data_IF_644537385038
#
_entry.id   IF_644537385038
#
_cell.length_a   1.000
_cell.length_b   1.000
_cell.length_c   1.000
_cell.angle_alpha   90.00
_cell.angle_beta   90.00
_cell.angle_gamma   90.00
#
_symmetry.space_group_name_H-M   'P 1'
#
loop_
_entity.id
_entity.type
_entity.pdbx_description
1 polymer ?
#
# COMPACT_ATOMS: atom_id res chain seq x y z
N UNK A 1 8.40 -3.22 24.59
CA UNK A 1 8.98 -2.20 23.84
C UNK A 1 7.80 -1.13 24.53
N UNK A 2 8.16 0.28 24.73
CA UNK A 2 6.94 0.78 24.75
C UNK A 2 6.09 1.26 23.09
N UNK A 3 5.06 1.49 23.63
CA UNK A 3 4.19 1.89 22.27
C UNK A 3 4.46 2.96 21.56
N UNK A 4 4.40 3.10 20.20
CA UNK A 4 4.47 4.49 19.63
C UNK A 4 3.74 5.34 19.95
N UNK A 5 3.61 6.60 20.20
CA UNK A 5 2.57 7.72 20.47
C UNK A 5 2.18 8.35 18.91
N UNK A 6 1.09 9.24 19.06
CA UNK A 6 0.75 10.01 18.22
C UNK A 6 2.28 11.11 18.04
N UNK A 7 2.71 11.52 18.65
CA UNK A 7 3.56 12.33 18.86
C UNK A 7 5.24 12.37 18.40
N UNK A 8 5.51 11.13 18.76
CA UNK A 8 6.67 10.12 18.08
C UNK A 8 6.62 9.85 16.93
N UNK A 9 5.34 9.35 16.08
CA UNK A 9 5.00 9.57 15.03
C UNK A 9 4.89 10.30 14.03
N UNK A 10 4.50 11.92 14.92
CA UNK A 10 4.17 12.87 13.95
C UNK A 10 5.76 13.53 13.68
N UNK A 11 6.81 13.33 15.19
CA UNK A 11 8.36 14.02 15.08
C UNK A 11 8.89 13.41 13.82
N UNK A 12 8.29 11.87 13.59
CA UNK A 12 9.66 10.82 12.36
C UNK A 12 8.91 11.23 11.20
N UNK A 13 7.82 11.70 11.23
CA UNK A 13 7.13 11.98 9.49
C UNK A 13 7.65 13.69 9.07
N UNK A 14 7.73 14.46 10.22
CA UNK A 14 7.79 16.03 9.94
C UNK A 14 9.63 15.77 9.76
N UNK A 15 10.36 14.54 10.03
CA UNK A 15 11.74 14.87 9.85
C UNK A 15 11.86 14.44 8.67
N UNK A 16 11.14 13.40 8.55
CA UNK A 16 11.12 12.38 6.97
C UNK A 16 11.24 13.12 5.77
N UNK A 17 10.13 14.09 5.79
CA UNK A 17 9.76 15.19 5.05
C UNK A 17 10.30 15.94 4.21
N UNK A 18 11.27 16.93 5.46
CA UNK A 18 12.30 17.70 5.66
C UNK A 18 13.49 17.36 4.93
N UNK A 19 13.65 15.93 5.56
CA UNK A 19 15.26 15.62 4.87
C UNK A 19 14.82 14.88 3.30
N UNK A 20 13.50 14.03 2.80
CA UNK A 20 13.05 14.22 1.48
C UNK A 20 12.99 15.76 0.47
N UNK A 21 12.22 16.73 1.16
CA UNK A 21 12.18 17.75 0.65
C UNK A 21 13.98 18.39 0.37
N UNK A 22 14.27 18.52 1.12
CA UNK A 22 16.19 19.06 0.60
C UNK A 22 16.94 17.67 0.25
N UNK A 23 16.52 16.89 0.01
CA UNK A 23 16.93 16.02 -1.12
C UNK A 23 18.34 15.25 -0.29
N UNK A 24 18.54 15.13 1.13
CA UNK A 24 19.61 14.66 1.85
C UNK A 24 19.47 13.15 2.32
N UNK A 25 20.10 12.22 1.69
CA UNK A 25 20.03 10.85 1.82
C UNK A 25 20.44 10.62 3.13
N UNK A 26 21.70 11.02 3.85
CA UNK A 26 21.98 11.21 4.91
C UNK A 26 20.66 11.38 5.94
N UNK A 27 20.36 12.34 6.25
CA UNK A 27 19.08 12.53 7.10
C UNK A 27 18.04 11.85 7.42
N UNK A 28 17.83 11.20 5.62
CA UNK A 28 16.58 10.13 5.83
C UNK A 28 17.28 8.88 6.40
N UNK A 29 18.63 8.20 5.72
CA UNK A 29 19.09 7.04 6.64
C UNK A 29 19.12 6.90 8.00
N UNK A 30 19.19 8.20 8.52
CA UNK A 30 19.53 8.15 10.23
C UNK A 30 17.83 7.68 10.80
N UNK A 31 17.00 7.77 10.03
CA UNK A 31 15.51 8.03 10.75
C UNK A 31 14.92 6.73 10.76
N UNK A 32 16.09 5.85 10.12
CA UNK A 32 15.34 4.28 10.00
C UNK A 32 16.93 3.38 11.02
N UNK A 33 16.14 2.33 11.65
CA UNK A 33 16.72 1.82 12.42
C UNK A 33 17.86 0.65 11.42
N UNK A 34 18.92 0.47 11.93
CA UNK A 34 19.98 -0.05 11.18
C UNK A 34 19.60 -1.95 9.97
N UNK A 35 18.48 -2.49 10.91
CA UNK A 35 17.65 -3.75 10.52
C UNK A 35 16.24 -2.99 9.64
N UNK A 36 15.80 -2.36 9.58
CA UNK A 36 14.83 -1.83 8.78
C UNK A 36 14.91 -2.00 7.22
N UNK A 37 13.65 -3.04 7.15
CA UNK A 37 13.26 -3.17 5.69
C UNK A 37 12.55 -2.20 5.02
N UNK A 38 12.76 -2.05 3.90
CA UNK A 38 12.24 -1.11 3.05
C UNK A 38 11.60 -1.67 1.75
N UNK A 39 10.36 -1.22 1.44
CA UNK A 39 9.45 -2.00 0.23
C UNK A 39 9.12 -0.79 -0.70
N UNK A 40 9.57 -0.84 -1.43
CA UNK A 40 8.62 0.11 -2.77
C UNK A 40 7.92 -0.58 -3.66
N UNK A 41 6.44 -0.93 -3.16
CA UNK A 41 5.76 -1.43 -4.01
C UNK A 41 5.99 -2.53 -4.46
N UNK A 42 6.00 -3.76 -3.88
CA UNK A 42 5.42 -5.20 -4.06
C UNK A 42 4.63 -5.79 -4.42
N UNK A 43 4.11 -5.52 -6.33
CA UNK A 43 3.12 -6.07 -6.75
C UNK A 43 3.04 -7.40 -6.89
N UNK A 44 1.66 -8.26 -6.14
CA UNK A 44 1.77 -9.64 -6.17
C UNK A 44 1.03 -9.78 -7.26
N UNK A 45 1.49 -11.50 -7.39
CA UNK A 45 1.53 -12.39 -8.72
C UNK A 45 0.47 -12.44 -8.54
N UNK A 46 -0.80 -12.45 -7.97
CA UNK A 46 -1.81 -12.93 -7.84
C UNK A 46 -2.80 -11.79 -6.98
N UNK A 47 -4.24 -11.84 -7.44
CA UNK A 47 -4.89 -10.82 -6.49
C UNK A 47 -4.69 -11.46 -4.99
N UNK A 48 -4.70 -10.44 -4.36
CA UNK A 48 -4.77 -10.81 -2.72
C UNK A 48 -5.09 -9.44 -1.85
N UNK A 49 -5.25 -9.86 -0.70
CA UNK A 49 -5.39 -8.68 0.55
C UNK A 49 -4.28 -9.22 1.66
N UNK A 50 -4.41 -8.06 2.69
CA UNK A 50 -3.84 -8.10 3.94
C UNK A 50 -4.39 -7.02 4.89
N UNK A 51 -4.83 -7.70 6.46
CA UNK A 51 -5.82 -6.64 6.95
C UNK A 51 -4.06 -5.74 7.81
N UNK A 52 -3.98 -4.54 7.15
CA UNK A 52 -2.83 -3.81 8.21
C UNK A 52 -3.17 -3.34 9.18
N UNK A 53 -4.29 -2.90 10.06
CA UNK A 53 -4.75 -2.47 11.04
C UNK A 53 -6.47 -2.60 11.08
N UNK A 54 -6.74 -2.57 12.45
CA UNK A 54 -8.15 -2.54 13.05
C UNK A 54 -8.52 -1.66 14.09
N UNK A 55 -8.87 -0.56 14.24
CA UNK A 55 -9.39 0.17 15.21
C UNK A 55 -10.92 0.43 14.88
N UNK A 56 -11.33 0.03 16.26
CA UNK A 56 -13.15 0.28 16.58
C UNK A 56 -13.86 -0.16 15.27
N UNK A 57 -14.12 0.61 14.81
CA UNK A 57 -15.03 0.88 13.61
C UNK A 57 -14.22 1.06 12.12
N UNK A 58 -13.52 0.90 12.55
CA UNK A 58 -11.91 1.33 11.36
C UNK A 58 -11.19 0.44 10.93
N UNK A 59 -11.03 0.13 9.09
CA UNK A 59 -9.79 -0.96 9.00
C UNK A 59 -9.31 -0.33 7.86
N UNK A 60 -8.24 -0.85 7.98
CA UNK A 60 -6.85 -0.31 6.49
C UNK A 60 -6.34 -1.48 6.53
N UNK A 61 -6.54 -1.92 4.98
CA UNK A 61 -5.83 -2.91 3.99
C UNK A 61 -5.09 -3.00 2.77
N UNK A 62 -4.36 -3.58 2.60
CA UNK A 62 -3.67 -3.81 1.25
C UNK A 62 -4.67 -4.39 0.63
N UNK A 63 -4.67 -4.12 -0.88
CA UNK A 63 -5.34 -5.04 -1.41
C UNK A 63 -4.68 -4.94 -3.10
N UNK A 64 -4.45 -6.09 -3.26
CA UNK A 64 -3.19 -5.95 -5.12
C UNK A 64 -4.71 -6.86 -5.79
N UNK A 65 -4.64 -6.41 -7.14
CA UNK A 65 -4.85 -7.41 -7.88
C UNK A 65 -4.42 -7.16 -9.21
N UNK A 66 -4.41 -8.14 -10.51
CA UNK A 66 -4.43 -8.27 -11.68
C UNK A 66 -5.20 -8.48 -12.74
N UNK A 67 -6.14 -7.17 -13.83
CA UNK A 67 -7.19 -7.25 -14.51
C UNK A 67 -6.68 -6.91 -15.95
N UNK A 68 -7.56 -7.40 -16.97
CA UNK A 68 -7.70 -6.66 -18.45
C UNK A 68 -8.63 -6.08 -18.52
N UNK A 69 -8.11 -4.53 -18.64
CA UNK A 69 -9.45 -3.22 -18.69
C UNK A 69 -9.93 -3.33 -20.39
N UNK A 70 -11.13 -3.58 -20.36
CA UNK A 70 -12.19 -3.88 -21.19
C UNK A 70 -12.06 -3.56 -22.65
N UNK A 71 -11.92 -1.44 -22.24
CA UNK A 71 -12.01 -0.80 -23.49
C UNK A 71 -10.70 -0.68 -24.01
N UNK A 72 -9.22 -0.87 -22.93
CA UNK A 72 -7.96 -0.96 -23.87
C UNK A 72 -7.28 -2.32 -24.48
N UNK A 73 -7.67 -3.71 -23.71
CA UNK A 73 -7.12 -4.70 -23.56
C UNK A 73 -5.88 -4.56 -22.86
N UNK A 74 -5.28 -3.89 -22.38
CA UNK A 74 -4.23 -3.66 -21.15
C UNK A 74 -4.02 -4.71 -19.75
N UNK A 75 -3.32 -5.25 -19.51
CA UNK A 75 -3.31 -5.74 -18.49
C UNK A 75 -2.84 -4.78 -17.39
N UNK A 76 -3.23 -4.87 -16.13
CA UNK A 76 -2.64 -3.85 -15.42
C UNK A 76 -2.54 -4.72 -14.23
N UNK A 77 -1.61 -4.17 -13.48
CA UNK A 77 -1.71 -4.52 -12.07
C UNK A 77 -1.65 -3.31 -11.29
N UNK A 78 -2.04 -3.31 -9.87
CA UNK A 78 -2.86 -2.68 -9.02
C UNK A 78 -2.40 -2.85 -7.78
N UNK A 79 -1.74 -1.81 -6.47
CA UNK A 79 -1.47 -1.90 -5.74
C UNK A 79 -2.49 -1.24 -4.81
N UNK A 80 -3.34 -1.15 -3.83
CA UNK A 80 -3.70 -0.37 -2.81
C UNK A 80 -3.81 -0.35 -1.62
N UNK A 81 -4.16 0.75 -0.94
CA UNK A 81 -4.31 1.12 0.49
C UNK A 81 -5.63 1.67 0.71
N UNK A 82 -6.33 0.61 1.06
CA UNK A 82 -7.86 1.63 1.83
C UNK A 82 -8.38 1.20 3.35
N UNK A 83 -8.57 3.01 3.51
CA UNK A 83 -9.29 3.72 5.18
C UNK A 83 -10.79 3.03 4.43
N UNK A 84 -10.98 2.11 5.59
CA UNK A 84 -12.55 2.17 5.19
C UNK A 84 -13.59 2.44 7.11
N UNK A 85 -14.79 2.60 7.08
CA UNK A 85 -14.98 3.26 7.99
C UNK A 85 -16.76 2.42 8.10
N UNK A 86 -16.89 1.45 8.60
CA UNK A 86 -18.39 0.98 9.04
C UNK A 86 -19.09 1.23 10.38
N UNK A 87 -20.23 1.33 9.92
CA UNK A 87 -21.66 1.33 10.83
C UNK A 87 -21.55 0.53 11.55
N UNK A 88 -22.58 0.43 12.26
CA UNK A 88 -23.37 -0.07 13.24
C UNK A 88 -23.90 -1.99 13.03
N UNK A 89 -23.94 -1.68 11.56
CA UNK A 89 -24.67 -3.20 11.03
C UNK A 89 -23.39 -3.53 9.92
N UNK A 90 -22.18 -2.87 10.40
CA UNK A 90 -21.02 -3.77 9.60
C UNK A 90 -21.04 -3.02 7.83
N UNK A 91 -21.72 -2.18 7.87
CA UNK A 91 -21.83 -1.69 5.80
C UNK A 91 -20.90 -0.48 6.48
N UNK A 92 -19.85 -0.90 5.24
CA UNK A 92 -19.16 0.38 4.67
C UNK A 92 -19.86 1.86 4.70
N UNK A 93 -19.35 2.43 5.63
CA UNK A 93 -19.72 4.52 5.61
C UNK A 93 -18.86 4.95 4.82
N UNK A 94 -17.73 4.83 4.97
CA UNK A 94 -16.86 5.81 4.53
C UNK A 94 -15.78 4.86 3.54
N UNK A 95 -15.28 5.12 2.39
CA UNK A 95 -14.44 4.57 1.45
C UNK A 95 -13.33 5.13 1.29
N UNK A 96 -11.97 5.37 1.53
CA UNK A 96 -11.11 5.89 0.97
C UNK A 96 -10.21 4.83 0.32
N UNK A 97 -9.38 4.91 -0.86
CA UNK A 97 -8.49 4.23 -1.42
C UNK A 97 -7.33 5.29 -2.03
N UNK A 98 -6.11 4.68 -1.73
CA UNK A 98 -5.03 5.03 -2.41
C UNK A 98 -4.21 3.95 -3.11
N UNK A 99 -4.20 4.31 -4.68
CA UNK A 99 -3.44 3.77 -5.60
C UNK A 99 -2.17 3.52 -6.46
N UNK A 100 -1.61 2.58 -6.69
CA UNK A 100 -0.29 2.43 -7.64
C UNK A 100 -1.03 1.66 -8.49
N UNK A 101 -0.54 1.79 -10.11
CA UNK A 101 -1.19 0.90 -11.44
C UNK A 101 0.13 1.25 -12.30
N UNK A 102 0.41 -0.44 -12.34
CA UNK A 102 1.05 -0.04 -13.47
C UNK A 102 0.80 -1.61 -14.66
N UNK A 103 0.66 -0.70 -15.63
CA UNK A 103 0.44 -1.83 -16.69
C UNK A 103 1.83 -2.85 -17.07
N UNK A 104 1.09 -4.18 -17.20
CA UNK A 104 1.93 -5.05 -17.22
C UNK A 104 2.13 -6.15 -18.63
N UNK A 105 3.13 -6.50 -19.71
CA UNK A 105 2.85 -7.15 -20.74
C UNK A 105 2.02 -8.50 -20.18
N UNK A 106 1.43 -9.01 -21.50
CA UNK A 106 0.98 -9.87 -21.35
C UNK A 106 2.39 -11.17 -21.17
N UNK A 107 2.02 -12.51 -20.17
CA UNK A 107 3.33 -13.60 -20.28
C UNK A 107 2.55 -14.05 -21.41
N UNK A 108 3.69 -15.09 -22.20
CA UNK A 108 3.69 -15.93 -22.88
C UNK A 108 2.14 -16.93 -22.59
N UNK A 109 1.08 -17.09 -23.48
CA UNK A 109 0.08 -17.06 -23.40
C UNK A 109 0.40 -18.94 -23.53
N UNK A 110 0.27 -19.58 -22.12
CA UNK A 110 0.16 -21.17 -22.48
C UNK A 110 -0.89 -21.52 -23.14
N UNK A 111 -0.72 -22.20 -23.40
CA UNK A 111 -1.49 -23.36 -24.76
C UNK A 111 -1.44 -24.56 -24.49
N UNK A 112 -0.88 -24.32 -23.36
CA UNK A 112 -0.98 -26.17 -22.53
C UNK A 112 -1.73 -26.88 -22.64
N UNK A 113 -3.41 -26.35 -21.97
CA UNK A 113 -4.31 -26.62 -22.22
C UNK A 113 -5.70 -26.18 -23.18
N UNK A 114 -5.01 -27.76 -23.93
CA UNK A 114 -6.12 -27.77 -24.84
C UNK A 114 -7.03 -28.94 -25.27
#
# INVERSE_FOLDING_TARGET
>A
MAPITSENFQEWLESYGRASEENDPRASAELFAPDAEYYETPFADQSSYEIVAIQENLGIARWQARFTQINSGKRIALDCIFLVEFDEHHKCRMFREWWHSQVIEAGPIDNSVR
#
